data_IF_922959754666
#
_entry.id   IF_922959754666
#
_cell.length_a   1.000
_cell.length_b   1.000
_cell.length_c   1.000
_cell.angle_alpha   90.00
_cell.angle_beta   90.00
_cell.angle_gamma   90.00
#
_symmetry.space_group_name_H-M   'P 1'
#
loop_
_entity.id
_entity.type
_entity.pdbx_description
1 polymer ?
#
# COMPACT_ATOMS: atom_id res chain seq x y z
N UNK A 1 -8.38 3.85 -18.83
CA UNK A 1 -9.42 3.15 -18.43
C UNK A 1 -10.02 2.40 -19.75
N UNK A 2 -9.77 2.58 -20.66
CA UNK A 2 -10.02 1.81 -21.77
C UNK A 2 -9.68 0.53 -22.16
N UNK A 3 -8.27 0.59 -21.84
CA UNK A 3 -6.88 -0.44 -22.12
C UNK A 3 -7.50 -1.46 -21.14
N UNK A 4 -7.86 -1.68 -19.97
CA UNK A 4 -8.25 -2.91 -18.81
C UNK A 4 -9.44 -3.36 -19.37
N UNK A 5 -10.07 -2.38 -20.20
CA UNK A 5 -11.57 -3.29 -20.28
C UNK A 5 -11.39 -3.85 -21.75
N UNK A 6 -10.98 -3.35 -22.38
CA UNK A 6 -10.41 -3.96 -23.38
C UNK A 6 -10.11 -5.29 -23.75
N UNK A 7 -9.09 -5.72 -22.28
CA UNK A 7 -9.12 -6.64 -21.77
C UNK A 7 -9.50 -8.10 -20.71
N UNK A 8 -11.53 -7.60 -20.54
CA UNK A 8 -12.10 -8.23 -19.86
C UNK A 8 -12.33 -9.52 -20.83
N UNK A 9 -12.68 -10.12 -21.70
CA UNK A 9 -12.04 -11.22 -22.25
C UNK A 9 -11.03 -12.24 -21.98
N UNK A 10 -10.17 -11.73 -21.04
CA UNK A 10 -9.13 -12.60 -20.63
C UNK A 10 -9.01 -12.63 -19.18
N UNK A 11 -10.05 -11.91 -18.50
CA UNK A 11 -10.47 -11.32 -17.27
C UNK A 11 -11.35 -12.60 -16.35
N UNK A 12 -11.45 -12.54 -14.96
CA UNK A 12 -12.87 -12.86 -15.00
C UNK A 12 -13.56 -12.08 -13.83
N UNK A 13 -12.92 -10.64 -14.05
CA UNK A 13 -12.94 -9.80 -13.19
C UNK A 13 -14.73 -8.83 -14.06
N UNK A 14 -16.20 -8.86 -13.63
CA UNK A 14 -17.45 -8.46 -14.73
C UNK A 14 -16.94 -6.87 -14.69
N UNK A 15 -16.42 -6.54 -13.71
CA UNK A 15 -16.91 -4.72 -13.80
C UNK A 15 -14.98 -4.65 -13.25
N UNK A 16 -14.87 -3.16 -13.94
CA UNK A 16 -13.80 -2.63 -13.88
C UNK A 16 -14.03 -0.92 -14.07
N UNK A 17 -14.14 -0.18 -13.27
CA UNK A 17 -14.96 1.27 -13.00
C UNK A 17 -13.18 1.82 -12.69
N UNK A 18 -13.40 3.74 -13.16
CA UNK A 18 -12.54 4.51 -12.90
C UNK A 18 -12.95 6.34 -12.74
N UNK A 19 -12.77 6.48 -11.73
CA UNK A 19 -13.60 8.30 -11.88
C UNK A 19 -13.01 8.84 -10.77
N UNK A 20 -12.64 10.04 -10.68
CA UNK A 20 -12.10 11.20 -9.60
C UNK A 20 -13.23 11.17 -8.61
N UNK A 21 -14.18 10.95 -8.75
CA UNK A 21 -15.12 10.60 -7.89
C UNK A 21 -14.59 9.40 -6.85
N UNK A 22 -15.01 9.73 -6.23
CA UNK A 22 -15.01 8.22 -4.71
C UNK A 22 -16.02 7.82 -4.64
N UNK A 23 -17.78 8.70 -5.44
CA UNK A 23 -18.76 7.61 -5.05
C UNK A 23 -18.74 6.48 -5.49
N UNK A 24 -18.12 6.10 -6.53
CA UNK A 24 -17.65 4.79 -7.10
C UNK A 24 -16.97 3.67 -6.47
N UNK A 25 -16.15 4.10 -4.92
CA UNK A 25 -16.25 3.53 -4.53
C UNK A 25 -16.63 2.58 -3.74
N UNK A 26 -17.73 3.05 -3.30
CA UNK A 26 -19.08 2.67 -2.15
C UNK A 26 -18.75 1.04 -1.88
N UNK A 27 -18.89 1.05 -0.73
CA UNK A 27 -18.93 -0.10 0.13
C UNK A 27 -17.89 -1.33 -0.69
N UNK A 28 -16.80 -0.93 -0.65
CA UNK A 28 -15.37 -1.17 -1.28
C UNK A 28 -14.85 -2.30 0.36
N UNK A 29 -14.96 -3.75 0.15
CA UNK A 29 -14.15 -4.36 0.97
C UNK A 29 -12.52 -3.96 1.12
N UNK A 30 -11.74 -3.75 0.20
CA UNK A 30 -10.02 -3.52 0.34
C UNK A 30 -10.26 -2.28 -0.32
N UNK A 31 -9.30 -1.63 0.09
CA UNK A 31 -8.99 -0.24 -0.53
C UNK A 31 -7.67 -0.07 -0.62
N UNK A 32 -6.73 -0.19 -1.49
CA UNK A 32 -5.23 0.13 -1.92
C UNK A 32 -4.86 1.74 -2.12
N UNK A 33 -4.08 2.30 -1.19
CA UNK A 33 -3.79 3.70 -1.46
C UNK A 33 -2.53 3.36 -1.82
N UNK A 34 -2.28 3.87 -3.14
CA UNK A 34 -1.06 3.72 -3.65
C UNK A 34 -0.66 5.84 -3.94
N UNK A 35 -1.44 6.08 -3.80
CA UNK A 35 -1.42 7.85 -4.34
C UNK A 35 -0.20 8.62 -3.08
N UNK A 36 1.03 8.99 -3.64
CA UNK A 36 1.86 9.69 -2.79
C UNK A 36 2.51 10.55 -3.77
N UNK A 37 2.98 11.46 -3.12
CA UNK A 37 4.29 12.58 -3.54
C UNK A 37 5.74 11.94 -3.39
N UNK A 38 5.87 12.02 -4.99
CA UNK A 38 7.35 11.67 -5.12
C UNK A 38 8.25 12.43 -4.43
N UNK A 39 9.76 12.05 -3.98
CA UNK A 39 10.71 12.71 -3.15
C UNK A 39 10.92 13.54 -4.43
N UNK A 40 11.42 14.62 -4.11
CA UNK A 40 12.35 15.92 -4.64
C UNK A 40 13.85 15.83 -4.59
N UNK A 41 14.86 16.42 -5.32
CA UNK A 41 16.08 16.59 -5.21
C UNK A 41 16.50 17.38 -4.02
N UNK A 42 16.81 17.09 -3.08
CA UNK A 42 17.10 17.89 -1.63
C UNK A 42 16.67 17.95 -0.65
N UNK A 43 14.65 17.47 -1.23
CA UNK A 43 13.98 17.29 -0.23
C UNK A 43 14.02 16.15 1.21
N UNK A 44 13.98 17.06 2.49
CA UNK A 44 14.16 16.06 3.51
C UNK A 44 12.89 15.37 3.79
N UNK A 45 13.34 13.94 4.34
CA UNK A 45 12.09 13.17 4.88
C UNK A 45 10.82 13.59 5.60
N UNK A 46 11.27 14.94 6.25
CA UNK A 46 9.85 15.17 6.87
C UNK A 46 8.60 15.98 5.99
N UNK A 47 9.70 16.76 5.24
CA UNK A 47 8.94 18.06 4.18
C UNK A 47 7.86 17.13 3.19
N UNK A 48 8.58 15.87 2.89
CA UNK A 48 8.30 14.33 2.05
C UNK A 48 6.96 14.02 2.87
N UNK A 49 7.05 13.63 4.16
CA UNK A 49 6.19 12.93 4.97
C UNK A 49 4.98 13.98 4.86
N UNK A 50 5.24 15.22 5.30
CA UNK A 50 4.21 16.55 5.31
C UNK A 50 3.40 16.81 3.85
N UNK A 51 4.08 16.72 3.08
CA UNK A 51 3.02 16.78 1.44
C UNK A 51 2.60 15.43 1.45
N UNK A 52 3.10 14.11 1.44
CA UNK A 52 2.32 12.92 1.94
C UNK A 52 0.73 12.93 2.45
N UNK A 53 0.63 13.81 4.11
CA UNK A 53 0.01 13.85 4.87
C UNK A 53 -0.97 14.60 4.56
N UNK A 54 -1.13 15.75 3.74
CA UNK A 54 -1.56 17.27 3.07
C UNK A 54 -2.30 16.05 1.90
N UNK A 55 -2.03 15.35 1.26
CA UNK A 55 -2.66 14.72 0.31
C UNK A 55 -3.91 13.52 0.76
N UNK A 56 -2.73 12.64 1.55
CA UNK A 56 -4.19 11.90 2.72
C UNK A 56 -5.16 12.53 3.33
N UNK A 57 -5.37 13.56 3.88
CA UNK A 57 -6.27 14.23 4.51
C UNK A 57 -7.23 14.39 3.54
N UNK A 58 -7.01 14.54 2.14
CA UNK A 58 -7.95 14.17 1.31
C UNK A 58 -8.33 13.30 0.91
N UNK A 59 -7.69 11.79 0.68
CA UNK A 59 -8.14 11.19 0.44
C UNK A 59 -8.70 10.07 1.17
N UNK A 60 -8.15 10.12 2.63
CA UNK A 60 -8.43 8.92 3.66
C UNK A 60 -10.18 9.57 4.18
N UNK A 61 -10.44 10.26 4.02
CA UNK A 61 -12.06 10.36 4.65
C UNK A 61 -12.96 10.50 3.72
N UNK A 62 -12.71 10.63 2.52
CA UNK A 62 -13.35 10.41 1.47
C UNK A 62 -13.35 8.85 1.64
N UNK A 63 -12.58 7.85 1.38
CA UNK A 63 -12.33 6.58 1.34
C UNK A 63 -13.76 5.93 2.33
N UNK A 64 -13.41 6.20 3.47
CA UNK A 64 -14.20 6.04 4.94
C UNK A 64 -15.65 6.58 4.83
N UNK A 65 -15.84 7.71 4.02
CA UNK A 65 -17.29 8.04 3.94
C UNK A 65 -17.97 7.22 2.97
N UNK A 66 -17.39 6.32 2.33
CA UNK A 66 -18.39 5.78 0.83
C UNK A 66 -17.83 4.33 0.84
N UNK A 67 -16.29 3.92 1.99
CA UNK A 67 -16.65 2.31 2.59
C UNK A 67 -16.20 2.41 4.26
N UNK A 68 -17.22 2.83 4.70
CA UNK A 68 -16.85 2.52 6.39
C UNK A 68 -16.50 1.17 7.24
N UNK A 69 -16.75 0.14 6.11
CA UNK A 69 -16.23 -1.33 6.22
C UNK A 69 -15.20 -1.66 5.94
N UNK A 70 -14.05 -1.43 5.08
CA UNK A 70 -13.31 -1.39 4.52
C UNK A 70 -12.19 -1.85 5.31
N UNK A 71 -11.26 -2.56 4.71
CA UNK A 71 -10.10 -2.44 4.96
C UNK A 71 -8.92 -1.99 4.25
N UNK A 72 -8.44 -0.59 4.80
CA UNK A 72 -7.26 -0.21 3.73
C UNK A 72 -5.43 -0.62 4.19
N UNK A 73 -5.16 -0.82 2.86
CA UNK A 73 -3.82 -1.51 2.70
C UNK A 73 -3.09 0.00 2.07
N UNK A 74 -2.31 0.40 3.17
CA UNK A 74 -1.22 2.02 2.40
C UNK A 74 -0.10 1.01 1.57
N UNK A 75 0.31 1.37 0.31
CA UNK A 75 1.56 0.97 -0.40
C UNK A 75 2.52 2.30 -0.39
N UNK A 76 2.05 3.56 -0.34
CA UNK A 76 2.85 4.82 -0.46
C UNK A 76 3.48 5.11 0.80
N UNK A 77 5.13 5.18 0.17
CA UNK A 77 6.00 5.94 0.83
C UNK A 77 6.24 7.31 1.49
N UNK A 78 6.49 7.15 2.69
CA UNK A 78 6.66 6.20 3.53
C UNK A 78 5.97 5.48 4.52
N UNK A 79 6.05 4.51 4.47
CA UNK A 79 4.94 3.33 4.28
C UNK A 79 4.31 3.02 5.85
N UNK A 80 5.27 3.41 6.71
CA UNK A 80 5.00 2.35 8.10
C UNK A 80 4.62 4.34 8.88
N UNK A 81 5.13 5.48 8.38
CA UNK A 81 4.47 6.59 9.01
C UNK A 81 3.25 7.01 8.32
N UNK A 82 2.87 6.59 6.96
CA UNK A 82 1.79 6.94 6.04
C UNK A 82 0.59 5.88 6.82
N UNK A 83 0.78 4.72 6.91
CA UNK A 83 -0.05 3.75 7.95
C UNK A 83 -0.23 3.77 8.80
N UNK A 84 0.16 4.88 9.57
CA UNK A 84 0.02 5.63 11.08
C UNK A 84 -0.63 7.24 10.92
N UNK A 85 -0.29 7.73 9.75
CA UNK A 85 -1.06 8.86 9.18
C UNK A 85 -3.19 8.13 8.79
N UNK A 86 -2.72 7.44 8.15
CA UNK A 86 -4.22 6.63 7.58
C UNK A 86 -4.86 6.50 8.82
N UNK A 87 -4.19 5.41 9.53
CA UNK A 87 -5.09 4.83 10.82
C UNK A 87 -5.61 6.15 11.52
N UNK A 88 -4.96 6.63 11.66
CA UNK A 88 -5.45 8.69 12.56
C UNK A 88 -6.61 9.16 12.06
N UNK A 89 -6.59 9.71 10.69
CA UNK A 89 -7.40 10.34 9.41
C UNK A 89 -8.88 9.53 9.12
N UNK A 90 -8.67 8.12 10.16
CA UNK A 90 -9.54 7.10 9.17
C UNK A 90 -10.78 6.79 10.28
N UNK A 91 -10.18 6.77 11.45
CA UNK A 91 -10.50 6.54 12.40
C UNK A 91 -11.07 5.04 12.65
N UNK A 92 -11.05 4.08 11.93
CA UNK A 92 -10.88 2.64 11.31
C UNK A 92 -10.18 2.20 12.71
N UNK A 93 -11.00 0.78 13.11
CA UNK A 93 -10.02 0.10 14.66
C UNK A 93 -8.57 -0.44 13.64
N UNK A 94 -7.37 -0.30 14.42
CA UNK A 94 -6.10 -0.80 14.02
C UNK A 94 -6.21 -1.87 12.89
N UNK A 95 -6.73 -2.67 13.27
CA UNK A 95 -6.96 -4.19 12.54
C UNK A 95 -6.68 -4.15 10.85
N UNK A 96 -7.76 -3.00 10.57
CA UNK A 96 -7.97 -2.69 9.54
C UNK A 96 -7.63 -1.80 8.43
N UNK A 97 -6.37 -0.96 9.05
CA UNK A 97 -5.24 -0.45 8.52
C UNK A 97 -3.90 -1.09 8.05
N UNK A 98 -2.97 -1.52 7.18
CA UNK A 98 -2.21 -2.47 7.15
C UNK A 98 -1.60 -1.60 6.05
N UNK A 99 -0.05 -1.42 6.25
CA UNK A 99 0.80 -1.37 5.78
C UNK A 99 1.82 -2.14 4.89
N UNK A 100 2.15 -2.01 3.72
CA UNK A 100 2.69 -3.08 2.82
C UNK A 100 3.77 -3.30 3.58
N UNK A 101 4.23 -2.26 4.03
CA UNK A 101 5.63 -2.83 5.00
C UNK A 101 6.38 -3.76 4.18
N UNK A 102 7.46 -4.47 4.95
CA UNK A 102 8.62 -4.81 4.73
C UNK A 102 8.45 -6.92 4.25
N UNK A 103 6.69 -6.65 3.67
CA UNK A 103 6.71 -7.98 2.38
C UNK A 103 7.30 -8.00 1.83
N UNK A 104 7.45 -7.16 0.70
CA UNK A 104 8.18 -7.18 -0.42
C UNK A 104 9.93 -7.29 -0.17
N UNK A 105 10.18 -6.67 0.48
CA UNK A 105 11.66 -7.03 1.26
C UNK A 105 11.81 -8.25 1.87
N UNK A 106 10.55 -9.17 2.35
CA UNK A 106 10.86 -10.55 3.07
C UNK A 106 11.04 -11.65 1.85
N UNK A 107 10.07 -11.31 0.51
CA UNK A 107 10.44 -11.88 -0.47
C UNK A 107 11.48 -11.74 -0.91
N UNK A 108 12.17 -10.80 -1.04
CA UNK A 108 13.74 -10.42 -1.50
C UNK A 108 14.67 -11.15 -1.08
N UNK A 109 14.15 -11.36 0.05
CA UNK A 109 15.11 -11.73 1.36
C UNK A 109 15.68 -13.53 1.03
N UNK A 110 13.97 -13.63 0.89
CA UNK A 110 13.95 -15.68 0.47
C UNK A 110 14.40 -15.61 -1.05
N UNK A 111 14.09 -15.02 -2.24
CA UNK A 111 14.61 -15.11 -3.34
C UNK A 111 15.92 -15.03 -3.57
N UNK A 112 16.60 -14.21 -3.01
CA UNK A 112 18.28 -14.08 -2.65
C UNK A 112 18.73 -15.19 -2.00
N UNK A 113 18.35 -16.00 -1.07
CA UNK A 113 18.42 -17.05 -0.44
C UNK A 113 18.14 -18.52 -0.87
N UNK A 114 17.19 -18.39 -1.54
CA UNK A 114 16.62 -19.29 -2.35
C UNK A 114 17.68 -19.51 -3.56
N UNK A 115 18.48 -18.33 -4.35
CA UNK A 115 19.42 -18.30 -5.53
C UNK A 115 20.81 -18.97 -4.92
N UNK A 116 21.34 -18.16 -3.87
CA UNK A 116 22.39 -19.66 -2.64
C UNK A 116 22.19 -20.77 -2.62
N UNK A 117 21.26 -21.28 -2.35
CA UNK A 117 21.13 -22.49 -1.67
C UNK A 117 20.48 -23.65 -2.76
N UNK A 118 19.86 -23.14 -4.20
CA UNK A 118 19.10 -24.17 -5.19
C UNK A 118 17.99 -24.58 -5.47
N UNK A 119 17.63 -23.58 -4.24
CA UNK A 119 16.07 -24.17 -3.70
C UNK A 119 15.00 -23.16 -4.29
N UNK A 120 13.69 -23.74 -4.26
CA UNK A 120 12.76 -22.94 -4.62
C UNK A 120 12.31 -21.87 -3.60
N UNK A 121 11.99 -20.63 -3.71
CA UNK A 121 12.10 -19.61 -2.84
C UNK A 121 11.19 -19.60 -1.54
N UNK A 122 10.14 -20.58 -1.98
CA UNK A 122 8.92 -21.15 -1.24
C UNK A 122 9.36 -21.78 0.25
N UNK A 123 10.70 -22.63 0.07
CA UNK A 123 11.30 -23.53 0.94
C UNK A 123 12.47 -22.72 1.72
N UNK A 124 12.21 -21.34 1.55
CA UNK A 124 13.72 -20.75 2.21
C UNK A 124 11.96 -19.65 2.83
N UNK A 125 12.72 -20.01 4.45
CA UNK A 125 12.01 -19.07 5.34
C UNK A 125 13.04 -17.93 6.39
N UNK A 126 12.56 -17.02 6.30
CA UNK A 126 13.38 -15.64 6.64
C UNK A 126 12.67 -13.98 6.29
N UNK A 127 12.68 -13.42 7.40
CA UNK A 127 11.79 -12.30 7.30
C UNK A 127 12.51 -11.08 7.74
N UNK A 128 11.83 -10.28 6.85
CA UNK A 128 12.54 -8.30 7.05
C UNK A 128 11.32 -7.57 7.80
N UNK A 129 11.90 -7.35 8.80
CA UNK A 129 11.01 -6.77 10.04
C UNK A 129 11.43 -5.13 10.37
N UNK A 130 10.56 -4.64 10.85
CA UNK A 130 10.99 -3.27 11.22
C UNK A 130 10.36 -2.31 10.12
N UNK A 131 11.23 -0.76 10.90
CA UNK A 131 10.73 -0.05 9.35
C UNK A 131 11.46 -0.51 7.95
N UNK A 132 10.50 -0.07 6.91
CA UNK A 132 10.77 -0.34 5.53
C UNK A 132 11.95 0.67 5.18
N UNK A 133 12.49 -0.36 4.55
CA UNK A 133 14.01 0.78 3.95
C UNK A 133 15.24 0.05 4.72
N UNK A 134 16.23 1.40 4.95
CA UNK A 134 17.46 0.96 5.33
C UNK A 134 17.55 0.55 6.50
N UNK A 135 16.49 1.16 7.25
CA UNK A 135 16.71 0.46 8.83
C UNK A 135 15.62 -0.86 9.34
N UNK A 136 15.60 -1.61 8.09
CA UNK A 136 15.07 -3.01 8.25
C UNK A 136 15.62 -3.79 8.83
N UNK A 137 15.59 -5.05 9.67
CA UNK A 137 15.59 -6.18 10.48
C UNK A 137 15.20 -7.33 9.54
N UNK A 138 16.93 -8.41 9.46
CA UNK A 138 16.45 -9.44 9.25
C UNK A 138 16.29 -10.61 10.37
N UNK A 139 15.41 -11.68 10.05
CA UNK A 139 15.31 -12.56 11.31
C UNK A 139 15.05 -13.77 10.77
#
# INVERSE_FOLDING_TARGET
>A
MMDRQYGSLFLQTPKIMADKDYSVTVNSKIVVVTAGVRQQEGESDLNLVQRNVNVFKFIIPQIVKYSPDCIIIVVSNPVDILTYVTWKLSGLPKQRVIGSGCNLDSAGFRYLMAEKLGIHPSSCHGWILGEHGNSSVAV
#
